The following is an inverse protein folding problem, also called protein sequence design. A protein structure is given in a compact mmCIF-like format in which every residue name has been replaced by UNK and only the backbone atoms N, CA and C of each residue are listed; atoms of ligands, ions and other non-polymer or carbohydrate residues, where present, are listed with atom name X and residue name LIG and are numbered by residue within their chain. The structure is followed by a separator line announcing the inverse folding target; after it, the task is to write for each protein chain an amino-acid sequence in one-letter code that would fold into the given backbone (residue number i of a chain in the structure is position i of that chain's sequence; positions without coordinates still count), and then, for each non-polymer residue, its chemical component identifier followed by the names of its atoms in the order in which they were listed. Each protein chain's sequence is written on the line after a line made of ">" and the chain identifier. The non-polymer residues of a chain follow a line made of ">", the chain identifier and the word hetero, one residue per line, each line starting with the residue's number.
data_IF_712412718555
#
_entry.id   IF_712412718555
#
_cell.length_a   1.000
_cell.length_b   1.000
_cell.length_c   1.000
_cell.angle_alpha   90.00
_cell.angle_beta   90.00
_cell.angle_gamma   90.00
#
_symmetry.space_group_name_H-M   'P 1'
#
loop_
_entity.id
_entity.type
_entity.pdbx_description
1 polymer ?
#
# COMPACT_ATOMS: atom_id res chain seq x y z
N UNK A 1 8.63 -23.40 23.72
CA UNK A 1 8.50 -24.44 25.11
C UNK A 1 8.91 -25.77 25.06
N UNK A 2 9.72 -26.09 25.30
CA UNK A 2 10.99 -27.18 25.22
C UNK A 2 10.20 -28.71 26.04
N UNK A 3 9.46 -30.03 25.41
CA UNK A 3 9.32 -30.91 26.50
C UNK A 3 9.95 -31.61 26.87
N UNK A 4 10.32 -31.39 28.51
CA UNK A 4 11.35 -32.22 29.15
C UNK A 4 10.51 -33.59 29.67
N UNK A 5 10.44 -34.52 28.72
CA UNK A 5 9.47 -36.01 29.01
C UNK A 5 10.44 -37.33 28.63
N UNK A 6 11.49 -37.17 27.84
CA UNK A 6 12.16 -38.12 26.84
C UNK A 6 13.91 -38.63 27.68
N UNK A 7 13.99 -37.78 29.28
CA UNK A 7 15.12 -38.57 30.06
C UNK A 7 14.92 -39.13 30.95
N UNK A 8 13.98 -39.88 31.22
CA UNK A 8 13.79 -40.85 32.23
C UNK A 8 13.16 -42.58 31.93
N UNK A 9 13.32 -42.65 30.09
CA UNK A 9 12.83 -43.95 29.79
C UNK A 9 13.74 -44.81 29.75
N UNK A 10 15.10 -44.25 28.94
CA UNK A 10 16.23 -44.76 28.95
C UNK A 10 17.28 -45.28 29.87
N UNK A 11 17.25 -44.63 30.99
CA UNK A 11 17.69 -45.09 32.25
C UNK A 11 17.61 -46.16 32.86
N UNK A 12 15.93 -46.98 32.89
CA UNK A 12 15.08 -47.75 33.67
C UNK A 12 15.76 -49.01 32.71
N UNK A 13 15.89 -48.59 31.59
CA UNK A 13 16.48 -50.30 30.46
C UNK A 13 18.23 -50.20 30.99
N UNK A 14 18.93 -49.13 31.55
CA UNK A 14 20.29 -49.27 31.83
C UNK A 14 20.31 -50.18 33.19
N UNK A 15 19.59 -49.68 34.20
CA UNK A 15 19.56 -49.48 35.48
C UNK A 15 20.29 -51.27 35.50
N UNK A 16 18.95 -52.38 34.90
CA UNK A 16 19.36 -53.81 35.47
C UNK A 16 20.31 -54.15 34.84
N UNK A 17 20.89 -53.59 33.76
CA UNK A 17 22.47 -54.41 33.68
C UNK A 17 23.70 -53.72 34.49
N UNK A 18 23.36 -52.30 34.89
CA UNK A 18 24.30 -51.63 35.94
C UNK A 18 24.51 -52.18 37.01
N UNK A 19 23.52 -52.89 37.65
CA UNK A 19 23.03 -53.70 39.12
C UNK A 19 23.48 -54.70 38.79
N UNK A 20 23.40 -55.59 37.97
CA UNK A 20 24.41 -56.85 37.09
C UNK A 20 25.62 -57.01 37.66
N UNK A 21 26.65 -56.30 37.11
CA UNK A 21 27.69 -55.49 37.30
C UNK A 21 28.12 -55.39 38.18
N UNK A 22 27.18 -54.36 39.21
CA UNK A 22 27.62 -54.49 40.70
C UNK A 22 27.77 -55.60 41.58
N UNK A 23 26.34 -56.02 40.52
CA UNK A 23 26.52 -57.60 42.34
C UNK A 23 27.47 -58.47 41.63
N UNK A 24 27.94 -58.71 40.12
CA UNK A 24 29.23 -59.67 39.76
C UNK A 24 30.21 -59.27 40.59
N UNK A 25 30.44 -58.13 41.01
CA UNK A 25 32.11 -57.58 41.45
C UNK A 25 31.27 -57.60 42.95
N UNK A 26 30.81 -57.74 43.59
CA UNK A 26 30.26 -58.00 44.96
C UNK A 26 29.91 -59.74 45.36
N UNK A 27 29.97 -60.40 44.22
CA UNK A 27 29.88 -61.98 44.18
C UNK A 27 31.47 -62.55 43.80
N UNK A 28 32.10 -62.04 43.53
CA UNK A 28 33.81 -62.01 42.78
C UNK A 28 34.76 -61.58 44.07
N UNK A 29 34.36 -61.66 45.60
CA UNK A 29 35.34 -60.81 47.07
C UNK A 29 34.96 -62.43 47.42
N UNK A 30 34.87 -63.48 47.20
CA UNK A 30 35.06 -64.59 48.39
C UNK A 30 34.78 -65.76 47.18
N UNK A 31 36.22 -66.05 47.30
CA UNK A 31 36.67 -67.43 46.76
C UNK A 31 37.95 -67.67 46.44
N UNK A 32 39.02 -67.95 47.28
CA UNK A 32 40.01 -68.25 47.11
C UNK A 32 41.57 -67.93 47.34
N UNK A 33 42.07 -67.52 49.14
CA UNK A 33 43.06 -67.97 49.33
C UNK A 33 43.44 -69.19 49.62
N UNK A 34 44.37 -70.05 48.40
CA UNK A 34 45.66 -71.13 48.46
C UNK A 34 46.28 -70.46 48.22
N UNK A 35 47.57 -71.29 49.26
CA UNK A 35 49.04 -71.08 49.67
C UNK A 35 49.96 -70.96 48.76
N UNK A 36 50.90 -70.49 48.53
CA UNK A 36 51.93 -71.24 47.35
C UNK A 36 52.04 -71.54 46.16
N UNK A 37 53.26 -70.59 45.59
CA UNK A 37 54.02 -71.37 44.79
C UNK A 37 53.74 -70.92 43.12
N UNK A 38 55.43 -70.22 42.96
CA UNK A 38 55.38 -69.55 41.13
C UNK A 38 54.56 -70.55 40.33
N UNK A 39 53.60 -69.96 39.98
CA UNK A 39 52.91 -70.74 38.29
C UNK A 39 52.23 -69.33 38.03
N UNK A 40 51.71 -69.28 37.08
CA UNK A 40 50.37 -68.59 36.74
C UNK A 40 49.36 -69.18 36.74
N UNK A 41 48.33 -69.21 37.42
CA UNK A 41 46.93 -70.00 37.74
C UNK A 41 46.27 -69.81 36.78
N UNK A 42 46.80 -70.53 35.66
CA UNK A 42 45.77 -70.52 34.21
C UNK A 42 44.75 -70.82 34.58
N UNK A 43 44.09 -72.13 35.45
CA UNK A 43 42.73 -72.56 35.82
C UNK A 43 41.96 -71.01 36.00
N UNK A 44 42.28 -70.54 37.51
CA UNK A 44 40.99 -69.48 37.62
C UNK A 44 41.52 -68.12 36.28
N UNK A 45 41.81 -67.85 35.67
CA UNK A 45 41.94 -67.33 34.76
C UNK A 45 41.34 -67.32 33.57
N UNK A 46 41.56 -68.58 33.34
CA UNK A 46 40.05 -69.47 32.45
C UNK A 46 39.09 -69.26 33.17
N UNK A 47 38.24 -69.59 33.61
CA UNK A 47 36.94 -69.23 34.55
C UNK A 47 36.66 -68.07 34.93
N UNK A 48 37.94 -66.95 34.97
CA UNK A 48 37.34 -65.20 34.92
C UNK A 48 37.16 -64.64 33.61
N UNK A 49 37.96 -65.92 32.81
CA UNK A 49 37.70 -65.43 31.05
C UNK A 49 36.32 -65.74 30.20
N UNK A 50 36.17 -66.90 30.93
CA UNK A 50 34.46 -67.75 30.63
C UNK A 50 33.55 -67.03 31.07
N UNK A 51 33.43 -66.45 32.31
CA UNK A 51 32.81 -65.80 32.76
C UNK A 51 32.25 -64.11 32.67
N UNK A 52 33.62 -62.99 32.43
CA UNK A 52 33.32 -62.18 31.53
C UNK A 52 33.44 -62.39 29.73
N UNK A 53 33.85 -63.49 29.07
CA UNK A 53 32.72 -63.78 28.09
C UNK A 53 31.54 -63.70 27.88
N UNK A 54 30.95 -64.80 28.51
CA UNK A 54 29.46 -64.61 29.11
C UNK A 54 28.80 -63.06 29.13
N UNK A 55 29.53 -62.71 30.10
CA UNK A 55 28.92 -61.22 30.31
C UNK A 55 28.90 -60.39 29.14
N UNK A 56 30.44 -60.78 28.55
CA UNK A 56 30.61 -59.04 27.25
C UNK A 56 29.44 -59.83 25.98
N UNK A 57 29.36 -61.26 25.97
CA UNK A 57 28.13 -61.82 25.09
C UNK A 57 26.72 -61.40 25.39
N UNK A 58 26.26 -61.45 26.78
CA UNK A 58 25.08 -60.67 26.97
C UNK A 58 24.99 -59.61 27.11
N UNK A 59 25.90 -58.49 27.10
CA UNK A 59 25.74 -57.25 26.95
C UNK A 59 25.58 -56.79 25.45
N UNK A 60 26.29 -57.54 24.73
CA UNK A 60 26.70 -57.19 22.92
C UNK A 60 25.36 -57.52 22.48
N UNK A 61 24.28 -58.64 22.77
CA UNK A 61 23.42 -58.86 22.46
C UNK A 61 22.03 -57.77 23.04
N UNK A 62 22.28 -57.47 24.10
CA UNK A 62 20.94 -56.70 24.71
C UNK A 62 21.75 -55.17 24.05
N UNK A 63 22.59 -54.74 24.05
CA UNK A 63 23.37 -52.93 23.40
C UNK A 63 23.18 -53.06 21.85
N UNK A 64 23.32 -54.18 20.89
CA UNK A 64 22.98 -54.44 19.81
C UNK A 64 21.94 -53.44 19.22
N UNK A 65 20.65 -53.48 19.37
CA UNK A 65 19.48 -53.07 19.22
C UNK A 65 19.32 -51.78 19.50
N UNK A 66 19.61 -50.79 21.06
CA UNK A 66 19.78 -49.46 21.58
C UNK A 66 20.33 -48.77 20.92
N UNK A 67 21.82 -49.43 20.44
CA UNK A 67 22.60 -48.51 20.34
C UNK A 67 22.82 -48.32 18.74
N UNK A 68 22.41 -49.26 18.12
CA UNK A 68 22.26 -49.08 16.14
C UNK A 68 20.56 -48.47 16.30
N UNK A 69 19.88 -48.25 16.87
CA UNK A 69 17.89 -46.81 17.03
C UNK A 69 18.93 -45.81 17.20
N UNK A 70 19.95 -45.90 18.52
CA UNK A 70 19.83 -44.13 18.71
C UNK A 70 21.02 -43.67 17.36
N UNK A 71 22.20 -44.31 16.96
CA UNK A 71 22.60 -43.89 15.62
C UNK A 71 21.60 -43.83 14.37
N UNK A 72 21.14 -44.77 14.01
CA UNK A 72 19.48 -44.81 13.38
C UNK A 72 19.28 -42.91 13.42
N UNK A 73 18.39 -43.10 14.81
CA UNK A 73 17.46 -41.97 14.93
C UNK A 73 18.57 -40.71 15.09
N UNK A 74 19.69 -40.59 15.52
CA UNK A 74 20.78 -39.08 14.66
C UNK A 74 21.17 -39.73 13.71
N UNK A 75 21.02 -40.39 12.17
CA UNK A 75 21.79 -39.86 11.35
C UNK A 75 20.43 -39.24 10.60
N UNK A 76 18.89 -39.75 10.80
CA UNK A 76 17.57 -39.21 10.12
C UNK A 76 17.56 -37.88 10.65
N UNK A 77 17.66 -37.48 11.95
CA UNK A 77 17.14 -36.16 12.36
C UNK A 77 18.56 -35.19 11.63
N UNK A 78 19.94 -35.59 11.31
CA UNK A 78 20.55 -35.10 10.90
C UNK A 78 20.31 -34.32 9.50
N UNK A 79 19.89 -35.73 8.51
CA UNK A 79 19.30 -35.87 7.46
C UNK A 79 18.12 -34.99 7.48
N UNK A 80 17.00 -35.08 8.19
CA UNK A 80 16.12 -33.92 8.00
C UNK A 80 15.95 -32.49 8.14
N UNK A 81 17.17 -32.37 9.25
CA UNK A 81 18.13 -31.16 9.62
C UNK A 81 18.57 -30.51 8.21
N UNK A 82 18.99 -31.18 7.51
CA UNK A 82 20.04 -30.56 6.30
C UNK A 82 18.81 -30.47 5.48
N UNK A 83 17.86 -31.41 4.98
CA UNK A 83 16.58 -31.42 4.24
C UNK A 83 15.86 -29.94 4.75
N UNK A 84 15.35 -29.86 5.37
CA UNK A 84 14.57 -28.97 5.93
C UNK A 84 15.46 -27.59 6.04
N UNK A 85 16.67 -27.54 6.51
CA UNK A 85 17.56 -26.55 5.75
C UNK A 85 17.79 -26.39 4.56
N UNK A 86 17.88 -27.31 3.52
CA UNK A 86 18.06 -27.15 2.45
C UNK A 86 16.49 -26.26 1.58
N UNK A 87 15.56 -27.05 2.08
CA UNK A 87 14.01 -26.51 1.75
C UNK A 87 13.68 -24.69 2.15
N UNK A 88 14.50 -24.66 3.61
CA UNK A 88 14.11 -22.97 3.96
C UNK A 88 15.11 -22.35 3.17
N UNK A 89 16.08 -22.60 2.81
CA UNK A 89 16.49 -21.84 2.03
C UNK A 89 16.17 -21.66 0.79
N UNK A 90 15.82 -22.47 0.09
CA UNK A 90 14.97 -22.43 -1.14
C UNK A 90 13.46 -21.90 -1.18
N UNK A 91 13.24 -21.95 -0.23
CA UNK A 91 11.85 -21.05 0.27
C UNK A 91 12.18 -20.13 0.35
N UNK A 92 13.28 -19.02 1.06
CA UNK A 92 13.63 -18.13 1.68
C UNK A 92 14.12 -17.37 -0.05
N UNK A 93 14.69 -18.24 -1.20
CA UNK A 93 15.35 -17.77 -2.42
C UNK A 93 14.30 -17.39 -2.99
N UNK A 94 13.23 -18.31 -3.21
CA UNK A 94 12.00 -18.00 -3.93
C UNK A 94 11.51 -16.81 -3.80
N UNK A 95 10.77 -16.54 -2.22
CA UNK A 95 10.55 -15.18 -1.86
C UNK A 95 11.20 -13.97 -1.93
N UNK A 96 12.74 -13.92 -1.80
CA UNK A 96 13.44 -13.27 -2.27
C UNK A 96 13.15 -12.29 -4.00
N UNK A 97 13.20 -13.56 -4.52
CA UNK A 97 13.17 -12.98 -6.06
C UNK A 97 11.55 -12.59 -6.55
N UNK A 98 10.68 -13.36 -6.02
CA UNK A 98 9.19 -13.03 -6.10
C UNK A 98 9.05 -11.37 -5.65
N UNK A 99 9.90 -10.90 -4.17
CA UNK A 99 9.86 -9.79 -3.43
C UNK A 99 10.14 -8.75 -4.51
N UNK A 100 12.03 -8.65 -5.21
CA UNK A 100 12.58 -8.63 -6.23
C UNK A 100 11.69 -8.13 -7.60
N UNK A 101 11.09 -8.97 -8.04
CA UNK A 101 10.21 -8.94 -9.24
C UNK A 101 9.25 -7.79 -8.95
N UNK A 102 8.32 -8.00 -7.78
CA UNK A 102 7.48 -7.48 -7.13
C UNK A 102 7.75 -6.04 -7.15
N UNK A 103 8.52 -6.03 -6.40
CA UNK A 103 9.68 -4.15 -6.20
C UNK A 103 9.77 -3.73 -7.74
N UNK A 104 10.16 -4.42 -8.90
CA UNK A 104 10.54 -3.84 -10.39
C UNK A 104 9.38 -3.68 -10.67
N UNK A 105 8.39 -4.12 -10.83
CA UNK A 105 7.16 -4.15 -11.28
C UNK A 105 6.48 -3.06 -11.18
N UNK A 106 6.46 -2.66 -9.54
CA UNK A 106 5.95 -1.52 -8.94
C UNK A 106 6.75 -0.24 -9.37
N UNK A 107 7.91 -0.46 -9.57
CA UNK A 107 9.15 0.66 -9.93
C UNK A 107 8.74 1.29 -11.49
N UNK A 108 8.41 0.37 -12.08
CA UNK A 108 8.04 1.10 -13.22
C UNK A 108 6.41 1.07 -13.89
N UNK A 109 5.43 0.52 -12.74
CA UNK A 109 4.02 0.79 -12.50
C UNK A 109 4.20 2.65 -12.21
N UNK A 110 4.51 2.75 -10.99
CA UNK A 110 5.20 3.82 -10.56
C UNK A 110 5.33 5.14 -11.69
N UNK A 111 6.70 4.29 -12.84
CA UNK A 111 7.14 5.72 -13.17
C UNK A 111 6.11 5.70 -14.68
N UNK A 112 5.06 4.67 -14.88
CA UNK A 112 4.33 4.95 -16.28
C UNK A 112 2.89 5.38 -15.91
N UNK A 113 2.80 5.88 -14.61
CA UNK A 113 1.97 6.63 -13.72
C UNK A 113 2.17 7.67 -13.74
N UNK A 114 3.44 8.05 -13.00
CA UNK A 114 3.52 9.52 -13.16
C UNK A 114 4.30 9.92 -14.98
N UNK A 115 4.31 9.10 -15.95
CA UNK A 115 4.44 9.97 -17.26
C UNK A 115 2.87 10.11 -17.60
N UNK A 116 1.51 9.37 -17.17
CA UNK A 116 0.71 9.48 -17.48
C UNK A 116 -0.06 11.06 -16.79
N UNK A 117 0.42 10.99 -15.31
CA UNK A 117 0.08 12.42 -14.95
C UNK A 117 0.55 13.14 -15.72
N UNK A 118 1.80 13.51 -15.58
CA UNK A 118 2.58 14.70 -16.43
C UNK A 118 1.77 15.00 -17.25
N UNK A 119 1.23 13.61 -17.98
CA UNK A 119 0.89 14.15 -19.97
C UNK A 119 -0.50 14.67 -19.52
N UNK A 120 -1.25 13.96 -18.50
CA UNK A 120 -2.87 14.34 -18.49
C UNK A 120 -2.70 15.68 -18.00
N UNK A 121 -2.09 16.57 -17.06
CA UNK A 121 -2.03 17.55 -16.38
C UNK A 121 -1.28 18.72 -17.00
N UNK A 122 -0.58 18.47 -18.26
CA UNK A 122 0.19 18.74 -19.45
C UNK A 122 -1.29 19.50 -20.49
N UNK A 123 -1.82 18.30 -21.03
CA UNK A 123 -3.14 17.96 -21.33
C UNK A 123 -4.55 19.23 -20.92
N UNK A 124 -4.74 19.37 -19.91
CA UNK A 124 -5.77 19.49 -18.87
C UNK A 124 -5.45 21.29 -18.73
N UNK A 125 -4.34 21.74 -18.55
CA UNK A 125 -3.30 22.80 -18.28
C UNK A 125 -3.81 23.81 -19.82
N UNK A 126 -3.54 22.54 -20.90
CA UNK A 126 -3.51 23.44 -22.46
C UNK A 126 -5.41 23.49 -22.22
N UNK A 127 -6.07 22.75 -22.47
CA UNK A 127 -7.29 23.26 -22.49
C UNK A 127 -7.96 24.11 -21.51
N UNK A 128 -7.45 24.04 -20.52
CA UNK A 128 -8.31 25.35 -19.26
C UNK A 128 -7.76 26.54 -19.92
N UNK A 129 -6.70 26.86 -20.25
CA UNK A 129 -6.49 28.14 -20.99
C UNK A 129 -6.77 28.21 -21.77
N UNK A 130 -7.40 27.39 -23.06
CA UNK A 130 -7.87 27.46 -24.02
C UNK A 130 -9.28 28.17 -23.83
N UNK A 131 -9.62 27.50 -22.65
CA UNK A 131 -11.36 27.04 -22.22
C UNK A 131 -11.35 28.94 -21.65
N UNK A 132 -10.64 29.21 -20.88
CA UNK A 132 -9.82 30.63 -20.40
C UNK A 132 -10.24 31.41 -21.21
N UNK A 133 -9.09 32.01 -22.24
CA UNK A 133 -8.86 32.65 -23.44
C UNK A 133 -10.16 32.77 -24.08
N UNK A 134 -10.85 31.54 -24.68
CA UNK A 134 -12.23 31.72 -25.22
C UNK A 134 -12.96 32.45 -24.45
N UNK A 135 -13.42 31.87 -23.33
CA UNK A 135 -14.35 33.07 -22.18
C UNK A 135 -13.54 34.44 -21.84
N UNK A 136 -12.73 34.61 -21.67
CA UNK A 136 -12.12 36.34 -21.46
C UNK A 136 -12.67 36.96 -22.95
N UNK A 137 -12.19 36.14 -24.13
CA UNK A 137 -13.18 36.87 -25.66
C UNK A 137 -14.57 37.14 -25.40
N UNK A 138 -15.46 35.96 -25.14
CA UNK A 138 -16.42 36.31 -25.29
C UNK A 138 -17.26 37.31 -24.11
N UNK A 139 -16.35 37.27 -22.91
CA UNK A 139 -16.77 38.17 -21.79
C UNK A 139 -16.25 40.13 -22.48
N UNK A 140 -15.12 39.67 -23.26
CA UNK A 140 -14.71 41.27 -23.84
C UNK A 140 -15.83 42.14 -24.77
N UNK A 141 -16.31 40.51 -25.72
CA UNK A 141 -17.39 41.28 -26.69
C UNK A 141 -18.53 41.38 -26.14
N UNK A 142 -19.25 40.69 -24.68
CA UNK A 142 -20.25 40.97 -24.38
C UNK A 142 -20.23 42.50 -23.49
N UNK A 143 -19.31 43.27 -22.82
CA UNK A 143 -18.87 44.15 -21.88
C UNK A 143 -18.69 44.91 -23.22
N UNK A 144 -18.23 44.61 -24.24
CA UNK A 144 -18.30 45.85 -25.59
C UNK A 144 -19.52 46.09 -25.76
N UNK A 145 -20.59 44.67 -26.25
CA UNK A 145 -21.65 45.24 -27.02
C UNK A 145 -22.67 45.44 -26.18
N UNK A 146 -22.46 45.40 -24.47
CA UNK A 146 -23.48 46.17 -23.81
C UNK A 146 -23.20 47.20 -23.27
N UNK A 147 -21.82 47.93 -23.33
CA UNK A 147 -21.32 49.45 -23.26
C UNK A 147 -21.57 50.36 -24.44
N UNK A 148 -21.63 49.65 -25.65
CA UNK A 148 -22.63 50.66 -27.02
C UNK A 148 -23.84 50.38 -26.23
N UNK A 149 -25.10 49.87 -26.29
CA UNK A 149 -25.98 49.60 -25.84
C UNK A 149 -26.48 50.54 -24.99
N UNK A 150 -25.77 50.98 -23.59
CA UNK A 150 -25.38 51.41 -22.48
C UNK A 150 -25.23 53.30 -23.65
N UNK A 151 -24.11 53.11 -24.59
CA UNK A 151 -24.09 54.43 -24.99
C UNK A 151 -25.10 54.76 -25.63
N UNK A 152 -25.81 54.03 -26.40
CA UNK A 152 -27.39 54.31 -27.21
C UNK A 152 -28.34 54.92 -26.66
N UNK A 153 -28.51 54.04 -25.41
CA UNK A 153 -29.52 54.52 -24.59
C UNK A 153 -29.83 56.03 -23.53
N UNK A 154 -28.30 56.15 -23.39
CA UNK A 154 -27.92 57.48 -22.61
C UNK A 154 -28.07 58.76 -23.77
N UNK A 155 -27.55 58.33 -24.77
CA UNK A 155 -27.68 59.20 -26.20
C UNK A 155 -29.09 59.71 -26.34
N UNK A 156 -30.03 58.59 -26.26
CA UNK A 156 -31.76 58.65 -26.89
C UNK A 156 -32.36 59.24 -25.56
N UNK A 157 -31.75 59.47 -24.32
CA UNK A 157 -32.15 59.78 -23.20
C UNK A 157 -31.87 61.60 -23.44
N UNK A 158 -30.66 61.63 -23.46
CA UNK A 158 -30.39 63.11 -23.49
C UNK A 158 -30.95 63.84 -24.71
N UNK A 159 -30.96 63.32 -25.82
CA UNK A 159 -32.01 63.55 -27.29
C UNK A 159 -33.34 64.04 -26.53
N UNK A 160 -33.99 62.95 -25.39
CA UNK A 160 -35.29 63.63 -25.11
C UNK A 160 -35.23 64.26 -24.48
N UNK A 161 -34.63 64.68 -23.44
CA UNK A 161 -34.25 65.39 -22.85
C UNK A 161 -34.00 66.62 -22.91
N UNK A 162 -33.57 66.87 -24.33
CA UNK A 162 -32.93 68.13 -24.90
C UNK A 162 -34.15 69.10 -25.63
N UNK A 163 -34.88 67.70 -26.19
CA UNK A 163 -35.68 67.91 -26.97
C UNK A 163 -37.34 68.84 -26.24
N UNK A 164 -37.30 68.55 -24.84
CA UNK A 164 -38.06 68.87 -23.99
C UNK A 164 -37.97 70.14 -23.33
N UNK A 165 -36.50 70.06 -22.99
CA UNK A 165 -35.66 71.81 -22.85
C UNK A 165 -36.17 72.51 -23.45
N UNK A 166 -35.94 72.37 -24.91
CA UNK A 166 -35.72 73.07 -26.13
C UNK A 166 -37.16 73.45 -26.54
N UNK A 167 -38.60 72.76 -26.57
CA UNK A 167 -39.76 73.04 -26.73
C UNK A 167 -40.07 73.80 -25.47
N UNK A 168 -39.47 73.82 -24.06
CA UNK A 168 -40.10 74.63 -23.20
C UNK A 168 -39.23 75.75 -23.12
N UNK A 169 -37.99 76.18 -23.63
CA UNK A 169 -37.61 77.57 -24.59
C UNK A 169 -38.02 77.95 -25.70
N UNK A 170 -38.75 77.34 -26.12
CA UNK A 170 -39.28 78.02 -27.36
C UNK A 170 -40.71 78.17 -27.03
N UNK A 171 -41.27 77.85 -26.38
CA UNK A 171 -42.60 77.80 -25.05
C UNK A 171 -42.17 79.33 -24.88
N UNK A 172 -41.48 79.69 -24.08
CA UNK A 172 -41.16 80.61 -23.00
C UNK A 172 -40.84 82.02 -23.98
N UNK A 173 -40.40 81.86 -25.09
CA UNK A 173 -40.05 82.66 -25.65
C UNK A 173 -41.08 83.36 -27.06
N UNK A 174 -41.89 82.43 -27.19
CA UNK A 174 -43.20 83.04 -27.96
C UNK A 174 -44.01 83.32 -27.21
N UNK A 175 -44.39 82.79 -25.61
CA UNK A 175 -44.89 83.41 -24.86
C UNK A 175 -44.32 85.22 -24.54
N UNK A 176 -42.94 85.67 -24.68
CA UNK A 176 -42.84 86.54 -24.87
C UNK A 176 -42.99 87.56 -25.57
N UNK A 177 -43.00 86.85 -27.19
CA UNK A 177 -42.28 88.01 -27.97
C UNK A 177 -43.99 87.73 -28.83
N UNK A 178 -44.73 87.43 -28.01
CA UNK A 178 -46.59 87.63 -29.13
C UNK A 178 -46.83 88.39 -29.19
N UNK A 179 -47.56 89.32 -30.37
CA UNK A 179 -47.67 90.44 -30.58
C UNK A 179 -49.74 90.21 -30.27
N UNK A 180 -50.41 91.23 -30.10
CA UNK A 180 -51.70 91.02 -30.84
C UNK A 180 -52.07 90.67 -32.06
N UNK A 181 -51.63 91.48 -32.75
CA UNK A 181 -51.67 91.19 -34.27
C UNK A 181 -51.75 89.97 -34.84
N UNK A 182 -50.61 89.00 -34.50
CA UNK A 182 -50.07 87.50 -34.42
C UNK A 182 -51.08 86.70 -34.00
N UNK A 183 -51.68 86.70 -32.90
CA UNK A 183 -52.58 86.45 -31.98
C UNK A 183 -54.19 86.10 -32.92
N UNK A 184 -54.48 87.27 -33.22
CA UNK A 184 -55.79 87.58 -34.80
C UNK A 184 -55.31 86.42 -35.94
N UNK A 185 -54.46 86.71 -36.57
CA UNK A 185 -53.59 85.89 -37.51
C UNK A 185 -53.75 84.24 -37.53
N UNK A 186 -53.43 83.77 -36.41
CA UNK A 186 -52.89 82.74 -36.08
C UNK A 186 -54.80 82.12 -35.79
N UNK A 187 -56.00 82.81 -35.16
CA UNK A 187 -57.21 82.53 -35.65
C UNK A 187 -57.58 82.28 -36.60
N UNK A 188 -57.50 83.40 -38.00
CA UNK A 188 -57.83 83.53 -39.19
C UNK A 188 -57.36 82.08 -39.52
N UNK A 189 -55.92 81.97 -39.61
CA UNK A 189 -55.70 80.72 -40.23
C UNK A 189 -56.26 79.45 -39.71
N UNK A 190 -56.13 79.36 -37.99
CA UNK A 190 -57.01 78.05 -37.86
C UNK A 190 -58.55 77.70 -38.23
N UNK A 191 -58.97 79.13 -38.20
CA UNK A 191 -60.44 78.95 -38.95
C UNK A 191 -60.53 78.26 -40.43
N UNK A 192 -59.52 78.85 -41.44
CA UNK A 192 -59.09 78.41 -43.06
C UNK A 192 -58.92 77.04 -42.83
N UNK A 193 -58.14 76.82 -41.94
CA UNK A 193 -57.74 75.31 -42.30
C UNK A 193 -59.04 74.23 -41.82
N UNK A 194 -60.19 74.47 -40.65
CA UNK A 194 -60.44 73.65 -39.54
C UNK A 194 -62.01 73.72 -41.89
N UNK A 195 -62.64 74.81 -42.03
CA UNK A 195 -63.20 74.90 -43.38
C UNK A 195 -62.54 73.90 -44.20
N UNK A 196 -61.22 74.24 -44.68
CA UNK A 196 -60.68 73.23 -45.67
C UNK A 196 -60.30 71.81 -45.24
N UNK A 197 -60.67 71.09 -44.31
CA UNK A 197 -60.89 69.88 -43.46
C UNK A 197 -61.99 69.44 -43.47
N UNK A 198 -62.92 70.48 -43.52
CA UNK A 198 -64.65 69.50 -43.85
C UNK A 198 -65.15 69.98 -45.31
N UNK A 199 -64.73 70.29 -45.74
CA UNK A 199 -64.80 70.61 -47.59
C UNK A 199 -64.32 69.33 -48.10
#
# INVERSE_FOLDING_TARGET
>A
MIPRRLFSASLRASLPAVLAVSAASAACASGGAAEGGSAIPWGEVVKQAINFAILAGVLVYFLRKPLSSFLKERSELLRKSIDDAAKARAEAAQKLSAIEARTAKLSDEIAQLNAKMDAEAGAEVRSLREAATAEIARIRAQAEFAGEQEVKKARQELRKEASVLSAQAAEELVRKTLSPEDQERLVRENLEKIEGIVR
#
